data_IF_812598599238
#
_entry.id   IF_812598599238
#
_cell.length_a   1.000
_cell.length_b   1.000
_cell.length_c   1.000
_cell.angle_alpha   90.00
_cell.angle_beta   90.00
_cell.angle_gamma   90.00
#
_symmetry.space_group_name_H-M   'P 1'
#
loop_
_entity.id
_entity.type
_entity.pdbx_description
1 polymer ?
#
# COMPACT_ATOMS: atom_id res chain seq x y z
N UNK A 1 9.87 -58.42 -2.96
CA UNK A 1 10.63 -57.02 -2.36
C UNK A 1 11.49 -55.92 -3.40
N UNK A 2 12.21 -56.32 -4.36
CA UNK A 2 12.62 -54.46 -4.86
C UNK A 2 11.44 -53.65 -5.66
N UNK A 3 10.88 -54.86 -5.55
CA UNK A 3 9.18 -53.69 -6.62
C UNK A 3 8.54 -53.23 -6.13
N UNK A 4 8.25 -53.82 -4.76
CA UNK A 4 7.35 -53.29 -3.83
C UNK A 4 7.95 -51.76 -2.84
N UNK A 5 9.40 -51.90 -2.58
CA UNK A 5 10.22 -50.61 -2.24
C UNK A 5 10.13 -49.53 -3.63
N UNK A 6 10.51 -50.29 -4.82
CA UNK A 6 10.08 -49.01 -5.68
C UNK A 6 8.84 -48.67 -6.18
N UNK A 7 7.66 -48.61 -6.10
CA UNK A 7 6.75 -48.52 -5.83
C UNK A 7 6.28 -47.38 -4.67
N UNK A 8 6.87 -47.83 -3.39
CA UNK A 8 6.98 -47.30 -1.94
C UNK A 8 7.54 -45.59 -2.25
N UNK A 9 8.91 -46.05 -3.20
CA UNK A 9 9.98 -44.87 -3.04
C UNK A 9 8.35 -43.48 -4.12
N UNK A 10 7.80 -44.45 -5.42
CA UNK A 10 7.49 -43.94 -6.08
C UNK A 10 5.77 -42.70 -5.80
N UNK A 11 5.35 -43.51 -4.53
CA UNK A 11 4.50 -43.10 -3.87
C UNK A 11 4.99 -41.98 -2.55
N UNK A 12 6.12 -41.84 -2.22
CA UNK A 12 6.20 -40.60 -0.92
C UNK A 12 7.19 -40.12 -2.27
N UNK A 13 7.29 -39.75 -3.34
CA UNK A 13 8.16 -38.64 -4.09
C UNK A 13 6.48 -37.45 -4.54
N UNK A 14 5.37 -38.83 -4.69
CA UNK A 14 4.07 -37.77 -5.28
C UNK A 14 3.45 -37.01 -3.94
N UNK A 15 3.55 -37.76 -2.87
CA UNK A 15 3.06 -36.97 -2.00
C UNK A 15 4.17 -35.95 -1.44
N UNK A 16 5.42 -36.12 -1.32
CA UNK A 16 5.98 -34.50 -1.48
C UNK A 16 6.23 -33.91 -2.25
N UNK A 17 5.89 -33.73 -3.61
CA UNK A 17 5.23 -32.96 -4.55
C UNK A 17 3.70 -32.28 -4.05
N UNK A 18 3.07 -33.09 -3.98
CA UNK A 18 1.88 -32.74 -3.68
C UNK A 18 1.89 -31.72 -2.46
N UNK A 19 2.46 -32.27 -1.44
CA UNK A 19 2.69 -31.55 -0.05
C UNK A 19 3.36 -30.02 0.24
N UNK A 20 4.47 -30.04 -1.02
CA UNK A 20 5.12 -29.01 -1.28
C UNK A 20 4.32 -27.76 -2.37
N UNK A 21 3.36 -28.68 -2.95
CA UNK A 21 2.21 -27.24 -3.84
C UNK A 21 1.39 -26.89 -2.95
N UNK A 22 0.49 -27.52 -2.76
CA UNK A 22 -0.19 -27.20 -1.40
C UNK A 22 0.30 -26.06 -0.32
N UNK A 23 1.35 -26.34 -0.19
CA UNK A 23 2.50 -25.55 0.86
C UNK A 23 2.36 -24.03 0.18
N UNK A 24 2.67 -24.21 -1.39
CA UNK A 24 3.09 -22.83 -1.87
C UNK A 24 1.84 -22.35 -2.11
N UNK A 25 1.01 -22.30 -2.22
CA UNK A 25 -0.18 -22.12 -2.76
C UNK A 25 -0.61 -21.46 -1.53
N UNK A 26 -0.85 -22.54 0.08
CA UNK A 26 -1.29 -21.76 1.31
C UNK A 26 -0.78 -20.57 1.21
N UNK A 27 0.88 -20.37 1.05
CA UNK A 27 1.95 -19.20 1.15
C UNK A 27 1.38 -17.96 0.30
N UNK A 28 1.19 -18.65 -0.99
CA UNK A 28 0.59 -17.01 -2.22
C UNK A 28 -0.91 -16.65 -1.34
N UNK A 29 -2.10 -17.34 -1.15
CA UNK A 29 -3.07 -16.70 -0.49
C UNK A 29 -2.61 -16.08 1.11
N UNK A 30 -1.67 -16.56 1.65
CA UNK A 30 -1.29 -15.62 3.20
C UNK A 30 -0.76 -14.50 2.47
N UNK A 31 0.14 -14.58 1.87
CA UNK A 31 1.10 -13.08 0.93
C UNK A 31 -0.22 -12.07 0.30
N UNK A 32 -1.17 -12.44 -0.58
CA UNK A 32 -2.44 -11.51 -1.21
C UNK A 32 -3.35 -11.38 0.10
N UNK A 33 -3.60 -11.49 1.32
CA UNK A 33 -4.43 -11.67 1.77
C UNK A 33 -3.93 -9.99 3.05
N UNK A 34 -2.89 -10.51 2.80
CA UNK A 34 -1.63 -9.56 3.86
C UNK A 34 -1.19 -8.17 3.32
N UNK A 35 -1.63 -8.58 1.32
CA UNK A 35 -1.23 -7.67 0.78
C UNK A 35 -2.92 -6.44 0.82
N UNK A 36 -4.12 -7.07 0.62
CA UNK A 36 -4.91 -6.58 0.46
C UNK A 36 -5.65 -6.20 1.75
N UNK A 37 -4.88 -5.91 3.32
CA UNK A 37 -5.23 -5.84 4.52
C UNK A 37 -4.10 -4.03 4.60
N UNK A 38 -3.20 -4.59 3.76
CA UNK A 38 -1.95 -3.12 3.36
C UNK A 38 -2.93 -2.08 2.75
N UNK A 39 -3.59 -2.82 1.22
CA UNK A 39 -4.46 -1.85 0.19
C UNK A 39 -5.41 -1.28 0.59
N UNK A 40 -6.31 -1.91 2.01
CA UNK A 40 -7.43 -1.11 2.63
C UNK A 40 -6.84 0.16 3.03
N UNK A 41 -5.64 -0.17 4.16
CA UNK A 41 -4.89 0.88 4.71
C UNK A 41 -5.03 2.47 3.84
N UNK A 42 -3.71 1.93 2.64
CA UNK A 42 -3.67 2.83 1.95
C UNK A 42 -4.53 3.55 1.21
N UNK A 43 -6.03 2.72 0.86
CA UNK A 43 -7.09 3.32 0.54
C UNK A 43 -8.01 4.45 1.77
N UNK A 44 -7.64 4.21 2.96
CA UNK A 44 -8.27 5.53 3.87
C UNK A 44 -7.54 6.18 3.80
N UNK A 45 -6.21 5.91 3.66
CA UNK A 45 -5.43 7.00 3.92
C UNK A 45 -5.62 8.00 2.79
N UNK A 46 -5.77 7.87 1.22
CA UNK A 46 -5.41 8.21 -0.07
C UNK A 46 -7.23 8.75 -0.17
N UNK A 47 -8.34 8.50 0.84
CA UNK A 47 -9.77 9.15 0.65
C UNK A 47 -10.20 9.94 1.33
N UNK A 48 -9.04 10.16 2.62
CA UNK A 48 -8.95 11.56 3.23
C UNK A 48 -8.41 12.53 3.25
N UNK A 49 -7.18 12.54 2.34
CA UNK A 49 -6.33 13.55 1.96
C UNK A 49 -6.91 14.55 1.59
N UNK A 50 -7.96 14.28 0.27
CA UNK A 50 -8.85 15.32 -0.12
C UNK A 50 -9.56 16.13 0.52
N UNK A 51 -10.19 15.60 1.44
CA UNK A 51 -10.75 16.52 3.10
C UNK A 51 -10.09 17.28 3.80
N UNK A 52 -8.51 16.65 4.23
CA UNK A 52 -7.38 17.53 4.41
C UNK A 52 -7.45 18.62 3.59
N UNK A 53 -6.84 18.49 2.67
CA UNK A 53 -6.57 19.52 1.46
C UNK A 53 -7.83 20.58 1.19
N UNK A 54 -9.12 20.32 1.33
CA UNK A 54 -10.21 21.26 1.18
C UNK A 54 -10.34 21.97 2.77
N UNK A 55 -10.25 21.17 3.92
CA UNK A 55 -9.95 22.14 4.89
C UNK A 55 -9.24 22.89 5.25
N UNK A 56 -7.62 22.60 4.48
CA UNK A 56 -6.60 23.82 4.28
C UNK A 56 -6.77 24.44 3.83
N UNK A 57 -7.48 24.64 2.53
CA UNK A 57 -7.72 25.71 1.55
C UNK A 57 -8.62 26.82 2.06
N UNK A 58 -9.06 26.34 2.65
CA UNK A 58 -10.25 27.62 3.29
C UNK A 58 -9.07 28.57 4.63
N UNK A 59 -8.05 28.38 4.77
CA UNK A 59 -7.17 29.05 5.77
C UNK A 59 -5.63 29.23 5.25
N UNK A 60 -4.94 28.42 3.87
CA UNK A 60 -4.24 28.11 3.66
C UNK A 60 -4.07 28.98 2.19
N UNK A 61 -4.94 30.18 1.65
CA UNK A 61 -5.27 30.67 0.54
C UNK A 61 -3.61 31.07 -0.42
N UNK A 62 -2.64 31.06 0.12
CA UNK A 62 -1.59 31.97 0.13
C UNK A 62 -0.70 30.03 -0.66
N UNK A 63 -0.75 29.01 -0.08
CA UNK A 63 0.09 28.27 0.31
C UNK A 63 -0.40 27.16 -1.07
N UNK A 64 -1.08 27.50 -2.18
CA UNK A 64 -1.61 26.46 -3.35
C UNK A 64 -0.40 26.03 -4.16
N UNK A 65 0.73 25.73 -4.08
CA UNK A 65 1.34 24.98 -4.26
C UNK A 65 1.62 24.06 -3.81
N UNK A 66 1.94 23.96 -2.11
CA UNK A 66 2.11 22.84 -1.34
C UNK A 66 0.60 22.06 -1.60
N UNK A 67 -0.59 22.63 -1.28
CA UNK A 67 -1.67 21.71 -1.16
C UNK A 67 -1.72 21.67 -2.98
N UNK A 68 -1.23 21.80 -3.68
CA UNK A 68 -1.06 21.43 -5.20
C UNK A 68 -0.25 19.81 -5.29
N UNK A 69 1.04 20.07 -4.71
CA UNK A 69 2.00 19.14 -4.82
C UNK A 69 1.32 17.81 -3.70
N UNK A 70 0.79 17.96 -2.93
CA UNK A 70 -0.19 17.13 -1.59
C UNK A 70 -0.85 16.27 -2.68
N UNK A 71 -1.78 17.28 -3.42
CA UNK A 71 -2.89 16.46 -4.44
C UNK A 71 -1.79 15.66 -5.74
N UNK A 72 -0.95 16.18 -5.82
CA UNK A 72 -0.30 15.13 -7.40
C UNK A 72 0.34 14.26 -6.32
N UNK A 73 1.42 14.31 -5.50
CA UNK A 73 1.53 13.12 -4.53
C UNK A 73 0.35 12.30 -4.37
N UNK A 74 -0.36 12.77 -4.16
CA UNK A 74 -1.53 11.55 -3.49
C UNK A 74 -1.87 10.42 -4.90
N UNK A 75 -2.17 11.43 -6.07
CA UNK A 75 -3.06 11.09 -7.26
C UNK A 75 -1.39 9.80 -8.08
N UNK A 76 -0.41 10.20 -7.62
CA UNK A 76 0.94 8.90 -8.34
C UNK A 76 0.92 8.38 -7.31
N UNK A 77 0.46 8.03 -5.64
CA UNK A 77 0.41 7.28 -4.77
C UNK A 77 -0.69 5.96 -5.34
N UNK A 78 -2.45 6.59 -5.40
CA UNK A 78 -3.26 6.10 -5.63
C UNK A 78 -3.23 5.16 -7.13
N UNK A 79 -2.63 5.66 -7.86
CA UNK A 79 -2.02 5.14 -9.84
C UNK A 79 -1.02 3.80 -9.03
N UNK A 80 -0.23 4.37 -8.40
CA UNK A 80 0.88 2.90 -7.60
C UNK A 80 0.00 1.92 -7.10
N UNK A 81 -0.74 2.17 -6.37
CA UNK A 81 -1.47 1.73 -6.04
C UNK A 81 -2.56 0.22 -6.57
N UNK A 82 -3.37 0.93 -7.74
CA UNK A 82 -3.93 0.52 -8.16
C UNK A 82 -3.09 -0.82 -9.32
N UNK A 83 -1.61 -0.02 -9.65
CA UNK A 83 -1.17 -1.15 -10.37
C UNK A 83 -0.73 -2.69 -9.49
N UNK A 84 -0.12 -2.26 -8.23
CA UNK A 84 0.66 -3.01 -7.34
C UNK A 84 -1.01 -4.06 -6.56
N UNK A 85 -2.18 -3.55 -6.79
CA UNK A 85 -3.74 -4.04 -6.20
C UNK A 85 -3.70 -5.14 -7.66
N UNK A 86 -3.51 -4.63 -8.84
CA UNK A 86 -3.67 -5.85 -9.98
C UNK A 86 -2.74 -6.76 -9.88
N UNK A 87 -1.50 -6.73 -9.30
CA UNK A 87 -0.36 -7.51 -9.74
C UNK A 87 0.39 -7.31 -8.46
N UNK A 88 -0.06 -8.05 -7.38
CA UNK A 88 0.79 -7.51 -5.50
C UNK A 88 1.80 -9.36 -5.80
N UNK A 89 1.66 -9.74 -6.56
CA UNK A 89 2.88 -11.09 -6.73
C UNK A 89 4.21 -10.39 -7.73
N UNK A 90 3.80 -8.91 -8.36
CA UNK A 90 5.16 -8.23 -9.32
C UNK A 90 5.62 -7.53 -8.03
N UNK A 91 7.26 -7.39 -7.81
CA UNK A 91 8.08 -6.85 -6.77
C UNK A 91 7.83 -5.51 -7.51
N UNK A 92 8.19 -5.26 -8.49
CA UNK A 92 8.03 -3.96 -9.27
C UNK A 92 7.22 -3.31 -8.65
N UNK A 93 6.15 -3.59 -8.99
CA UNK A 93 4.82 -2.42 -8.69
C UNK A 93 4.84 -2.53 -7.13
N UNK A 94 4.93 -3.82 -6.51
CA UNK A 94 4.97 -3.44 -4.98
C UNK A 94 6.23 -2.49 -4.78
N UNK A 95 7.08 -2.27 -5.26
CA UNK A 95 8.82 -1.59 -4.75
C UNK A 95 8.21 0.39 -5.47
N UNK A 96 7.60 0.29 -6.60
CA UNK A 96 6.82 1.69 -7.04
C UNK A 96 5.64 2.55 -6.35
N UNK A 97 5.19 1.33 -5.66
CA UNK A 97 4.09 2.07 -4.48
C UNK A 97 4.83 2.38 -3.18
N UNK A 98 6.08 1.49 -2.68
CA UNK A 98 6.96 2.11 -1.71
C UNK A 98 7.19 3.60 -1.74
N UNK A 99 7.84 3.44 -3.50
CA UNK A 99 8.01 4.58 -3.57
C UNK A 99 7.31 5.69 -3.77
N UNK A 100 6.16 5.99 -4.36
CA UNK A 100 4.73 6.75 -4.31
C UNK A 100 4.81 6.81 -2.76
N UNK A 101 4.34 6.11 -1.90
CA UNK A 101 3.79 6.19 -0.95
C UNK A 101 4.94 6.89 0.41
N UNK A 102 6.27 7.10 -0.23
CA UNK A 102 7.62 7.37 0.40
C UNK A 102 7.20 9.33 -0.17
N UNK A 103 7.29 9.67 -1.39
CA UNK A 103 6.82 11.05 -1.80
C UNK A 103 5.24 11.46 -1.14
N UNK A 104 4.59 10.70 -1.25
CA UNK A 104 3.27 11.49 -0.30
C UNK A 104 3.30 11.43 0.74
N UNK A 105 4.34 10.79 1.54
CA UNK A 105 4.51 10.91 3.20
C UNK A 105 5.42 12.41 3.70
N UNK A 106 6.44 12.70 2.06
CA UNK A 106 7.06 13.68 2.35
C UNK A 106 6.96 15.08 2.06
N UNK A 107 5.40 14.95 1.02
CA UNK A 107 4.81 16.19 0.51
C UNK A 107 3.77 16.51 2.06
N UNK A 108 3.24 15.23 2.45
CA UNK A 108 2.40 15.12 3.98
C UNK A 108 3.03 16.21 5.12
N UNK A 109 4.80 15.94 5.35
CA UNK A 109 5.32 16.41 6.41
C UNK A 109 5.52 17.82 5.95
N UNK A 110 5.94 17.97 4.80
CA UNK A 110 5.83 19.75 4.55
C UNK A 110 4.60 20.22 4.65
N UNK A 111 3.74 19.62 4.53
CA UNK A 111 2.40 20.59 3.99
C UNK A 111 1.54 20.76 6.03
N UNK A 112 2.15 19.79 6.82
CA UNK A 112 1.69 19.28 8.24
C UNK A 112 2.68 20.68 8.70
N UNK A 113 4.54 20.63 8.52
CA UNK A 113 5.29 21.97 8.94
C UNK A 113 4.74 23.05 8.79
N UNK A 114 4.30 23.44 7.45
CA UNK A 114 3.65 24.88 7.02
C UNK A 114 2.17 24.80 7.77
N UNK A 115 1.18 23.78 8.24
CA UNK A 115 0.19 24.58 9.27
C UNK A 115 0.48 24.33 11.05
N UNK A 116 1.68 24.56 10.29
CA UNK A 116 2.27 25.22 12.22
C UNK A 116 2.32 26.15 12.48
N UNK A 117 2.15 27.24 10.93
CA UNK A 117 2.20 28.36 10.98
C UNK A 117 0.37 29.33 10.95
N UNK A 118 -0.42 27.98 11.13
CA UNK A 118 -1.48 28.47 11.02
C UNK A 118 -2.53 27.82 11.89
N UNK A 119 -2.34 28.82 13.15
CA UNK A 119 -3.10 28.10 15.21
C UNK A 119 -4.85 27.70 14.48
N UNK A 120 -5.22 28.90 13.57
CA UNK A 120 -6.60 28.52 13.38
C UNK A 120 -7.24 27.24 12.65
N UNK A 121 -5.98 26.87 11.84
CA UNK A 121 -6.15 25.49 11.14
C UNK A 121 -5.80 24.35 12.54
N UNK A 122 -5.22 24.57 13.08
CA UNK A 122 -4.73 23.39 13.62
C UNK A 122 -5.92 23.11 14.87
N UNK A 123 -6.39 23.86 15.41
CA UNK A 123 -7.66 24.32 16.64
C UNK A 123 -8.96 23.71 15.58
N UNK A 124 -8.64 23.30 14.58
CA UNK A 124 -9.81 22.26 13.59
C UNK A 124 -10.19 21.20 14.15
N UNK A 125 -11.28 20.49 14.13
CA UNK A 125 -11.40 19.29 14.54
C UNK A 125 -11.06 18.35 13.80
N UNK A 126 -10.81 18.38 12.21
CA UNK A 126 -11.05 17.95 11.13
C UNK A 126 -9.39 17.76 11.38
N UNK A 127 -8.47 18.63 11.81
CA UNK A 127 -7.31 18.25 11.93
C UNK A 127 -6.26 17.34 13.23
N UNK A 128 -7.31 18.04 14.69
CA UNK A 128 -7.33 17.41 15.51
C UNK A 128 -7.29 15.83 15.52
#
# INVERSE_FOLDING_TARGET
MGTLIFFGIIIAVIIYIIAVYNRLIALKNRFKNGFAQIDVQLQRRHDLIPNLVETAKGYMSHEKETLTQVIEARNQAVSAKQAAAAHPDDASAVTQLGKAESLLSGSLANFFALSENYPDLKANDTMA
#
